data_IF_954906600035
#
_entry.id   IF_954906600035
#
_cell.length_a   1.000
_cell.length_b   1.000
_cell.length_c   1.000
_cell.angle_alpha   90.00
_cell.angle_beta   90.00
_cell.angle_gamma   90.00
#
_symmetry.space_group_name_H-M   'P 1'
#
loop_
_entity.id
_entity.type
_entity.pdbx_description
1 polymer ?
#
# COMPACT_ATOMS: atom_id res chain seq x y z
N UNK A 1 -7.24 12.04 -13.88
CA UNK A 1 -5.82 11.59 -13.08
C UNK A 1 -6.24 10.83 -12.57
N UNK A 2 -5.56 9.57 -12.56
CA UNK A 2 -5.79 8.20 -11.66
C UNK A 2 -4.73 8.52 -10.52
N UNK A 3 -5.15 8.59 -9.68
CA UNK A 3 -4.32 8.46 -8.28
C UNK A 3 -4.82 7.28 -7.12
N UNK A 4 -3.09 6.84 -7.13
CA UNK A 4 -3.83 5.49 -6.15
C UNK A 4 -3.08 6.46 -4.67
N UNK A 5 -4.05 6.07 -3.58
CA UNK A 5 -3.18 6.06 -2.17
C UNK A 5 -3.34 5.03 -1.69
N UNK A 6 -2.18 4.32 -0.93
CA UNK A 6 -1.72 3.15 -0.58
C UNK A 6 -1.35 3.13 0.84
N UNK A 7 -2.10 2.65 1.78
CA UNK A 7 -1.49 2.37 2.86
C UNK A 7 -0.88 0.93 3.27
N UNK A 8 0.51 1.14 3.36
CA UNK A 8 1.37 0.14 3.63
C UNK A 8 1.89 -0.74 5.05
N UNK A 9 0.67 -0.58 6.12
CA UNK A 9 0.65 -0.98 7.21
C UNK A 9 -0.14 -1.88 7.05
N UNK A 10 0.18 -3.53 7.63
CA UNK A 10 -0.81 -4.71 7.59
C UNK A 10 -1.01 -4.30 9.34
N UNK A 11 -0.51 -3.74 10.21
CA UNK A 11 -0.79 -3.41 11.72
C UNK A 11 -1.03 -2.08 12.10
N UNK A 12 -2.29 -2.19 12.62
CA UNK A 12 -2.70 -0.71 13.17
C UNK A 12 -3.27 0.17 11.89
N UNK A 13 -3.92 1.30 12.70
CA UNK A 13 -5.52 2.25 11.85
C UNK A 13 -4.21 3.64 11.71
N UNK A 14 -3.24 3.95 12.38
CA UNK A 14 -2.83 5.06 12.02
C UNK A 14 -2.34 5.70 10.29
N UNK A 15 -1.75 4.76 10.25
CA UNK A 15 -1.62 4.72 8.21
C UNK A 15 -2.88 5.16 7.46
N UNK A 16 -4.16 3.83 7.62
CA UNK A 16 -5.34 4.43 7.12
C UNK A 16 -5.94 5.62 7.57
N UNK A 17 -5.86 5.89 8.98
CA UNK A 17 -6.40 7.43 8.95
C UNK A 17 -5.84 8.52 8.46
N UNK A 18 -4.28 8.21 7.85
CA UNK A 18 -3.49 8.98 7.37
C UNK A 18 -3.70 9.33 5.77
N UNK A 19 -4.16 7.97 5.21
CA UNK A 19 -4.22 8.25 3.91
C UNK A 19 -5.84 8.66 3.17
N UNK A 20 -6.65 8.22 4.46
CA UNK A 20 -8.12 9.10 4.63
C UNK A 20 -8.10 10.43 4.63
N UNK A 21 -7.25 11.32 5.46
CA UNK A 21 -6.87 12.62 5.16
C UNK A 21 -6.56 12.85 4.04
N UNK A 22 -5.67 12.11 3.19
CA UNK A 22 -4.91 12.54 1.74
C UNK A 22 -6.00 12.72 0.94
N UNK A 23 -7.44 11.70 1.01
CA UNK A 23 -8.59 11.24 -0.26
C UNK A 23 -9.01 12.51 0.08
N UNK A 24 -9.72 13.33 1.34
CA UNK A 24 -10.42 14.17 1.69
C UNK A 24 -10.07 15.49 0.81
N UNK A 25 -8.80 15.02 0.86
CA UNK A 25 -7.54 16.56 0.11
C UNK A 25 -7.71 16.19 -1.02
N UNK A 26 -7.79 15.51 -1.72
CA UNK A 26 -8.02 15.21 -2.94
C UNK A 26 -9.16 15.76 -3.93
N UNK A 27 -9.13 16.52 -4.56
CA UNK A 27 -10.01 17.23 -5.54
C UNK A 27 -10.93 16.27 -6.53
N UNK A 28 -11.73 16.13 -5.63
CA UNK A 28 -12.75 15.04 -6.68
C UNK A 28 -13.20 14.88 -8.11
N UNK A 29 -13.29 16.74 -8.38
CA UNK A 29 -13.01 16.95 -9.59
C UNK A 29 -12.07 16.74 -11.03
N UNK A 30 -10.67 16.52 -10.55
CA UNK A 30 -9.70 16.30 -11.29
C UNK A 30 -8.72 15.05 -11.00
N UNK A 31 -9.24 14.97 -9.82
CA UNK A 31 -8.71 13.21 -9.97
C UNK A 31 -9.40 11.89 -9.53
N UNK A 32 -9.47 10.83 -10.40
CA UNK A 32 -10.40 9.87 -10.16
C UNK A 32 -8.89 9.13 -8.82
N UNK A 33 -9.48 8.84 -7.64
CA UNK A 33 -8.92 8.46 -6.62
C UNK A 33 -9.17 6.95 -5.96
N UNK A 34 -8.34 6.30 -5.88
CA UNK A 34 -8.35 4.95 -5.31
C UNK A 34 -7.57 4.66 -4.09
N UNK A 35 -8.21 4.42 -2.70
CA UNK A 35 -7.94 3.74 -1.59
C UNK A 35 -7.10 2.45 -1.62
N UNK A 36 -6.21 1.89 -1.71
CA UNK A 36 -5.64 0.25 -1.64
C UNK A 36 -4.73 0.28 -0.19
N UNK A 37 -5.40 -0.35 0.90
CA UNK A 37 -5.28 -0.66 1.68
C UNK A 37 -4.71 -2.50 2.15
N UNK A 38 -3.43 -2.25 2.02
CA UNK A 38 -2.48 -3.79 1.67
C UNK A 38 -2.89 -4.53 2.81
N UNK A 39 -3.42 -4.19 4.08
CA UNK A 39 -3.78 -5.13 5.07
C UNK A 39 -5.36 -5.67 4.49
N UNK A 40 -6.02 -5.70 3.69
CA UNK A 40 -7.21 -5.48 3.24
C UNK A 40 -6.81 -6.80 1.81
N UNK A 41 -5.59 -7.11 1.48
CA UNK A 41 -5.45 -7.70 0.29
C UNK A 41 -4.20 -9.22 0.84
N UNK A 42 -4.99 -10.26 0.27
CA UNK A 42 -3.22 -11.00 0.18
C UNK A 42 -2.20 -11.46 -1.03
N UNK A 43 -0.92 -10.42 -0.51
CA UNK A 43 -0.17 -10.32 -1.81
C UNK A 43 0.91 -11.47 -1.80
N UNK A 44 1.17 -11.74 -2.81
CA UNK A 44 2.04 -12.78 -2.42
C UNK A 44 3.25 -12.11 -2.95
N UNK A 45 4.54 -12.83 -2.32
CA UNK A 45 5.96 -12.39 -2.78
C UNK A 45 6.24 -12.51 -4.17
N UNK A 46 7.28 -11.13 -4.38
CA UNK A 46 7.47 -11.16 -5.98
C UNK A 46 8.39 -12.09 -6.32
N UNK A 47 8.27 -13.69 -6.90
CA UNK A 47 9.44 -14.66 -7.44
C UNK A 47 9.77 -14.00 -8.68
N UNK A 48 9.79 -12.96 -9.38
CA UNK A 48 10.49 -12.57 -10.77
C UNK A 48 9.24 -12.99 -11.79
N UNK A 49 7.96 -12.93 -11.39
CA UNK A 49 6.78 -13.38 -12.74
C UNK A 49 6.59 -11.83 -13.08
N UNK A 50 6.42 -11.73 -14.10
CA UNK A 50 5.74 -10.24 -14.73
C UNK A 50 4.07 -10.32 -14.17
N UNK A 51 4.35 -8.81 -13.87
CA UNK A 51 3.03 -8.76 -13.01
C UNK A 51 1.62 -8.79 -13.60
N UNK A 52 1.33 -8.97 -14.93
CA UNK A 52 0.29 -9.46 -15.71
C UNK A 52 -0.01 -10.72 -15.29
N UNK A 53 0.96 -11.43 -15.01
CA UNK A 53 0.99 -12.96 -14.68
C UNK A 53 0.48 -13.79 -13.30
N UNK A 54 0.20 -12.72 -12.64
CA UNK A 54 -0.52 -13.21 -11.28
C UNK A 54 -1.81 -12.73 -11.34
N UNK A 55 -2.07 -13.15 -10.17
CA UNK A 55 -3.48 -13.90 -10.06
C UNK A 55 -4.16 -13.27 -8.91
N UNK A 56 -5.40 -13.22 -8.78
CA UNK A 56 -6.25 -12.64 -7.39
C UNK A 56 -5.66 -10.89 -7.05
N UNK A 57 -5.74 -11.16 -5.74
CA UNK A 57 -5.34 -10.04 -5.13
C UNK A 57 -4.16 -9.38 -5.31
N UNK A 58 -3.28 -10.15 -5.61
CA UNK A 58 -1.74 -9.64 -6.42
C UNK A 58 -2.02 -9.28 -7.81
N UNK A 59 -2.09 -9.33 -8.45
CA UNK A 59 -2.70 -8.94 -9.70
C UNK A 59 -3.48 -7.78 -9.85
N UNK A 60 -4.83 -7.48 -8.76
CA UNK A 60 -4.99 -6.34 -8.73
C UNK A 60 -4.63 -5.26 -8.52
N UNK A 61 -3.63 -5.28 -7.09
CA UNK A 61 -3.24 -4.68 -6.52
C UNK A 61 -2.07 -3.61 -7.57
N UNK A 62 -1.07 -5.15 -8.04
CA UNK A 62 -0.27 -4.44 -8.91
C UNK A 62 -0.60 -3.64 -10.14
N UNK A 63 -1.62 -4.42 -10.57
CA UNK A 63 -2.31 -3.60 -12.11
C UNK A 63 -2.93 -2.38 -11.97
N UNK A 64 -3.65 -2.03 -10.72
CA UNK A 64 -4.01 -0.96 -10.55
C UNK A 64 -3.08 0.45 -10.10
N UNK A 65 -1.83 -0.55 -9.62
CA UNK A 65 -0.87 1.00 -9.36
C UNK A 65 0.11 0.92 -10.49
N UNK A 66 0.28 0.22 -11.46
CA UNK A 66 0.44 0.55 -12.79
C UNK A 66 -0.13 1.26 -13.95
N UNK A 67 -1.35 1.34 -13.76
CA UNK A 67 -2.23 1.90 -14.42
C UNK A 67 -2.45 3.44 -13.99
N UNK A 68 -1.44 3.61 -12.64
CA UNK A 68 -1.87 5.26 -11.98
C UNK A 68 -1.22 5.90 -12.92
N UNK A 69 -1.37 7.37 -12.64
CA UNK A 69 -0.69 8.47 -13.04
C UNK A 69 0.73 8.70 -12.10
N UNK A 70 -0.61 8.98 -10.71
CA UNK A 70 0.10 9.04 -9.34
C UNK A 70 -0.12 8.04 -8.21
N UNK A 71 1.07 7.60 -7.83
CA UNK A 71 0.68 6.88 -6.31
C UNK A 71 1.16 7.30 -5.53
N UNK A 72 1.31 7.29 -3.85
CA UNK A 72 1.24 7.76 -2.62
C UNK A 72 1.41 6.57 -1.61
N UNK A 73 2.52 6.54 -1.16
CA UNK A 73 2.42 5.25 -0.38
C UNK A 73 2.84 5.69 0.96
N UNK A 74 2.43 5.41 2.18
CA UNK A 74 2.78 5.56 3.73
C UNK A 74 2.78 4.15 4.10
N UNK A 75 3.77 4.15 4.83
CA UNK A 75 4.40 3.13 6.02
C UNK A 75 4.67 3.55 7.58
N UNK A 76 4.20 2.70 8.06
CA UNK A 76 4.30 3.16 9.80
C UNK A 76 5.08 2.21 10.23
N UNK A 77 6.11 2.23 10.67
CA UNK A 77 7.04 1.54 11.66
C UNK A 77 6.94 1.40 12.87
N UNK A 78 6.15 0.38 13.74
CA UNK A 78 6.31 0.42 15.52
C UNK A 78 7.38 0.10 15.50
N UNK A 79 8.24 1.16 15.96
CA UNK A 79 9.46 1.65 16.86
C UNK A 79 9.99 0.69 18.13
N UNK A 80 8.63 0.14 18.47
CA UNK A 80 9.35 -0.89 19.65
C UNK A 80 9.22 -3.03 19.60
N UNK A 81 9.29 -3.58 18.24
CA UNK A 81 9.19 -4.63 18.41
C UNK A 81 10.30 -5.16 17.99
N UNK A 82 11.67 -4.16 16.89
CA UNK A 82 12.41 -4.50 16.14
C UNK A 82 13.90 -4.54 17.62
N UNK A 83 13.79 -3.54 18.66
CA UNK A 83 14.94 -3.72 19.40
C UNK A 83 15.22 -4.47 20.57
N UNK A 84 14.60 -5.58 20.12
CA UNK A 84 14.86 -6.69 21.19
C UNK A 84 15.38 -8.33 20.71
N UNK A 85 15.02 -8.29 19.47
CA UNK A 85 15.55 -9.75 18.80
C UNK A 85 16.77 -9.35 17.74
N UNK A 86 17.52 -8.35 17.68
CA UNK A 86 19.06 -8.34 16.51
C UNK A 86 19.57 -8.91 17.05
N UNK A 87 19.97 -8.93 18.64
CA UNK A 87 21.22 -9.20 18.81
C UNK A 87 21.45 -10.77 19.31
N UNK A 88 20.72 -11.78 18.33
CA UNK A 88 20.53 -12.91 18.39
C UNK A 88 21.21 -13.60 17.06
N UNK A 89 21.32 -12.84 15.96
CA UNK A 89 21.44 -13.62 14.59
C UNK A 89 22.65 -12.70 13.95
N UNK A 90 23.35 -12.67 14.68
CA UNK A 90 25.06 -12.29 13.66
C UNK A 90 26.10 -12.73 14.89
#
# INVERSE_FOLDING_TARGET
>A
MNVVVLSGSTVGSKTRTAMNQVMEKLDKHTADATLIDLADYTIQWSDGRHYLDYDGDTKYVTQTIMDADVFTYRYTGISGIHSRNIEKRF
#
